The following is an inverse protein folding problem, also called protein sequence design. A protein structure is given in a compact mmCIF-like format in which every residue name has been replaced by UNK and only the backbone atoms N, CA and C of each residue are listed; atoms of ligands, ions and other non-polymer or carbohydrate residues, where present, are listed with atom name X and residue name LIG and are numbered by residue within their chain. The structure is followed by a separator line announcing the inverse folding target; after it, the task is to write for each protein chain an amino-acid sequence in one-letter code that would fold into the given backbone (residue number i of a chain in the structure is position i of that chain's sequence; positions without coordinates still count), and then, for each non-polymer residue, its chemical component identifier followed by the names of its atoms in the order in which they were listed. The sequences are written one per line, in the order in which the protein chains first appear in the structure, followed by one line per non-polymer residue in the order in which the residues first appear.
data_IF_460209970839
#
_entry.id   IF_460209970839
#
_cell.length_a   1.000
_cell.length_b   1.000
_cell.length_c   1.000
_cell.angle_alpha   90.00
_cell.angle_beta   90.00
_cell.angle_gamma   90.00
#
_symmetry.space_group_name_H-M   'P 1'
#
loop_
_entity.id
_entity.type
_entity.pdbx_description
1 polymer ?
#
# COMPACT_ATOMS: atom_id res chain seq x y z
N UNK A 1 5.93 21.69 -22.07
CA UNK A 1 4.72 20.47 -22.12
C UNK A 1 4.85 19.97 -21.26
N UNK A 2 3.94 19.85 -20.32
CA UNK A 2 3.98 19.54 -18.67
C UNK A 2 3.24 18.82 -17.93
N UNK A 3 3.59 17.95 -17.07
CA UNK A 3 2.26 17.25 -16.11
C UNK A 3 1.27 17.50 -15.48
N UNK A 4 1.72 18.62 -15.32
CA UNK A 4 0.49 19.50 -14.73
C UNK A 4 -0.20 20.12 -16.04
N UNK A 5 -0.12 20.14 -17.41
CA UNK A 5 -1.35 20.26 -18.31
C UNK A 5 -2.04 19.01 -18.44
N UNK A 6 -1.32 17.29 -18.10
CA UNK A 6 -2.22 16.58 -18.04
C UNK A 6 -3.04 16.39 -17.02
N UNK A 7 -2.59 16.79 -15.69
CA UNK A 7 -3.61 17.07 -14.83
C UNK A 7 -4.90 17.27 -14.79
N UNK A 8 -4.46 18.75 -15.49
CA UNK A 8 -5.43 19.48 -15.99
C UNK A 8 -6.71 19.41 -16.67
N UNK A 9 -6.29 18.66 -17.91
CA UNK A 9 -6.90 18.18 -19.20
C UNK A 9 -7.76 16.93 -17.90
N UNK A 10 -7.39 16.06 -17.53
CA UNK A 10 -7.52 15.22 -16.84
C UNK A 10 -9.00 15.68 -15.61
N UNK A 11 -8.42 16.20 -14.58
CA UNK A 11 -9.36 17.08 -14.27
C UNK A 11 -10.70 17.97 -14.28
N UNK A 12 -10.52 18.70 -15.28
CA UNK A 12 -11.49 19.37 -15.90
C UNK A 12 -12.78 18.45 -16.85
N UNK A 13 -12.15 17.37 -17.27
CA UNK A 13 -12.93 16.61 -18.32
C UNK A 13 -13.76 15.72 -17.13
N UNK A 14 -13.51 15.21 -16.33
CA UNK A 14 -13.75 14.65 -14.81
C UNK A 14 -15.26 14.98 -14.27
N UNK A 15 -14.37 16.43 -14.27
CA UNK A 15 -15.76 17.28 -14.10
C UNK A 15 -16.98 18.01 -14.26
N UNK A 16 -16.67 17.93 -15.71
CA UNK A 16 -17.50 18.75 -16.44
C UNK A 16 -17.99 17.61 -17.05
N UNK A 17 -17.91 16.15 -16.95
CA UNK A 17 -18.61 14.96 -17.45
C UNK A 17 -19.49 14.79 -16.48
N UNK A 18 -19.32 14.91 -14.83
CA UNK A 18 -19.83 14.43 -13.74
C UNK A 18 -20.60 15.14 -13.66
N UNK A 19 -20.54 16.37 -13.42
CA UNK A 19 -21.90 17.57 -13.36
C UNK A 19 -22.96 17.41 -14.14
N UNK A 20 -22.97 16.80 -15.21
CA UNK A 20 -23.55 16.75 -16.76
C UNK A 20 -24.72 15.16 -15.95
N UNK A 21 -23.66 14.58 -15.68
CA UNK A 21 -24.18 12.86 -15.67
C UNK A 21 -24.68 12.50 -14.33
N UNK A 22 -24.73 13.22 -13.22
CA UNK A 22 -24.71 13.30 -11.66
C UNK A 22 -24.02 12.12 -10.94
N UNK A 23 -23.50 11.52 -11.77
CA UNK A 23 -22.50 10.67 -11.28
C UNK A 23 -20.71 10.78 -11.54
N UNK A 24 -19.98 10.29 -10.84
CA UNK A 24 -18.81 10.38 -10.69
C UNK A 24 -18.28 9.85 -12.48
N UNK A 25 -17.67 10.85 -13.45
CA UNK A 25 -18.06 10.14 -14.87
C UNK A 25 -16.51 10.72 -15.67
N UNK A 26 -15.76 9.91 -16.29
CA UNK A 26 -14.74 10.73 -17.16
C UNK A 26 -15.48 10.56 -18.73
N UNK A 27 -14.85 11.72 -19.53
CA UNK A 27 -15.24 11.38 -20.84
C UNK A 27 -14.68 10.33 -22.08
N UNK A 28 -15.67 9.59 -22.50
CA UNK A 28 -15.30 8.61 -23.30
C UNK A 28 -13.31 8.52 -24.25
N UNK A 29 -13.36 9.88 -24.78
CA UNK A 29 -11.88 10.49 -24.60
C UNK A 29 -10.60 10.26 -23.76
N UNK A 30 -10.70 11.37 -22.90
CA UNK A 30 -9.86 11.37 -21.97
C UNK A 30 -9.70 10.08 -21.10
N UNK A 31 -11.04 9.43 -20.80
CA UNK A 31 -11.61 8.66 -19.93
C UNK A 31 -10.67 7.13 -20.64
N UNK A 32 -10.67 7.01 -21.77
CA UNK A 32 -9.77 6.48 -22.57
C UNK A 32 -8.46 6.21 -22.64
N UNK A 33 -7.80 7.59 -23.10
CA UNK A 33 -5.96 7.84 -22.55
C UNK A 33 -5.74 7.61 -21.09
N UNK A 34 -6.63 7.59 -20.47
CA UNK A 34 -6.72 7.42 -18.70
C UNK A 34 -6.26 6.17 -18.70
N UNK A 35 -7.33 5.41 -18.72
CA UNK A 35 -7.11 4.31 -18.89
C UNK A 35 -5.93 3.05 -19.73
N UNK A 36 -5.83 3.66 -20.86
CA UNK A 36 -4.22 3.37 -21.12
C UNK A 36 -3.20 4.04 -20.40
N UNK A 37 -3.03 5.60 -19.83
CA UNK A 37 -1.91 5.20 -19.32
C UNK A 37 -1.78 4.43 -17.91
N UNK A 38 -2.95 3.74 -17.13
CA UNK A 38 -3.61 2.89 -16.19
C UNK A 38 -2.91 1.89 -16.85
N UNK A 39 -3.30 1.07 -17.51
CA UNK A 39 -2.65 -0.31 -18.11
C UNK A 39 -1.42 -0.09 -18.55
N UNK A 40 -0.56 1.06 -18.95
CA UNK A 40 1.03 0.64 -19.55
C UNK A 40 1.54 0.79 -18.09
N UNK A 41 0.90 1.89 -16.63
CA UNK A 41 1.88 1.94 -15.28
C UNK A 41 1.67 0.48 -14.79
N UNK A 42 0.50 -0.35 -15.08
CA UNK A 42 0.46 -1.33 -13.81
C UNK A 42 1.42 -2.68 -14.46
N UNK A 43 1.72 -2.78 -16.44
CA UNK A 43 2.50 -3.16 -16.81
C UNK A 43 3.61 -3.47 -16.52
N UNK A 44 4.18 -1.80 -16.77
CA UNK A 44 5.45 -1.77 -16.47
C UNK A 44 6.68 -0.97 -14.99
N UNK A 45 5.28 -0.83 -14.27
CA UNK A 45 5.83 -0.22 -12.81
C UNK A 45 5.10 -0.55 -11.99
N UNK A 46 3.97 -1.48 -12.06
CA UNK A 46 3.48 -1.97 -11.08
C UNK A 46 3.47 -3.45 -10.94
N UNK A 47 3.37 -4.39 -11.56
CA UNK A 47 3.73 -5.96 -12.09
C UNK A 47 4.62 -6.22 -12.53
N UNK A 48 6.27 -5.57 -12.80
CA UNK A 48 7.14 -5.95 -13.48
C UNK A 48 7.83 -6.69 -12.81
N UNK A 49 8.47 -7.98 -13.10
CA UNK A 49 9.07 -8.62 -12.72
C UNK A 49 10.35 -8.29 -11.19
N UNK A 50 10.36 -7.32 -11.61
CA UNK A 50 11.57 -6.55 -10.15
C UNK A 50 10.95 -6.51 -9.52
N UNK A 51 9.03 -6.42 -9.82
CA UNK A 51 8.67 -5.85 -8.32
C UNK A 51 8.36 -7.02 -7.77
N UNK A 52 7.66 -7.83 -8.50
CA UNK A 52 7.15 -9.88 -8.03
C UNK A 52 8.64 -9.72 -6.92
N UNK A 53 9.84 -9.31 -7.22
CA UNK A 53 10.70 -9.87 -5.88
C UNK A 53 10.61 -9.34 -4.51
N UNK A 54 10.72 -8.08 -4.70
CA UNK A 54 10.45 -6.86 -3.77
C UNK A 54 8.97 -7.30 -2.56
N UNK A 55 8.00 -7.75 -3.65
CA UNK A 55 6.59 -8.59 -2.86
C UNK A 55 7.27 -9.24 -2.40
N UNK A 56 7.66 -10.31 -2.23
CA UNK A 56 8.10 -11.83 -1.50
C UNK A 56 8.37 -11.20 -0.30
N UNK A 57 9.80 -10.51 -0.52
CA UNK A 57 10.44 -10.05 0.49
C UNK A 57 9.39 -9.37 1.01
N UNK A 58 8.65 -8.60 0.95
CA UNK A 58 7.77 -8.03 1.84
C UNK A 58 6.55 -8.70 2.80
N UNK A 59 6.08 -9.82 1.81
CA UNK A 59 5.07 -10.44 2.18
C UNK A 59 6.30 -11.40 3.58
N UNK A 60 7.47 -11.60 3.39
CA UNK A 60 7.85 -12.16 4.62
C UNK A 60 8.03 -11.13 5.57
N UNK A 61 8.19 -10.00 5.40
CA UNK A 61 8.77 -9.02 6.28
C UNK A 61 7.45 -9.32 7.70
N UNK A 62 6.42 -8.56 6.41
CA UNK A 62 4.91 -8.47 7.17
C UNK A 62 4.28 -9.94 7.65
N UNK A 63 4.80 -10.97 7.11
CA UNK A 63 3.78 -12.29 7.58
C UNK A 63 4.69 -12.49 9.08
N UNK A 64 6.49 -12.47 9.39
CA UNK A 64 6.44 -12.85 10.78
C UNK A 64 6.24 -11.63 11.30
N UNK A 65 5.96 -10.81 11.13
CA UNK A 65 5.61 -9.77 12.15
C UNK A 65 4.37 -10.25 12.62
N UNK A 66 3.14 -10.31 11.17
CA UNK A 66 2.12 -10.80 12.34
C UNK A 66 2.22 -11.98 12.95
N UNK A 67 2.72 -13.20 12.37
CA UNK A 67 2.85 -14.58 13.23
C UNK A 67 3.49 -14.12 15.09
N UNK A 68 4.27 -13.19 14.89
CA UNK A 68 4.82 -12.61 15.86
C UNK A 68 3.91 -12.37 16.55
N UNK A 69 3.22 -11.11 16.22
CA UNK A 69 2.63 -10.49 17.48
C UNK A 69 1.21 -11.48 18.13
N UNK A 70 0.59 -12.28 16.72
CA UNK A 70 -0.44 -12.90 17.37
C UNK A 70 -0.15 -14.11 18.07
N UNK A 71 1.26 -14.43 18.08
CA UNK A 71 1.73 -15.47 19.44
C UNK A 71 1.93 -14.41 21.01
N UNK A 72 2.12 -13.53 20.67
CA UNK A 72 2.12 -12.32 22.04
C UNK A 72 1.44 -11.45 21.49
N UNK A 73 0.36 -11.72 22.09
CA UNK A 73 -0.81 -10.08 21.53
C UNK A 73 -0.10 -8.82 23.16
N UNK A 74 0.21 -9.58 23.84
CA UNK A 74 0.64 -8.54 24.78
C UNK A 74 1.50 -7.48 24.77
N UNK A 75 2.39 -7.42 23.26
CA UNK A 75 3.45 -6.44 22.97
C UNK A 75 2.67 -5.45 22.12
N UNK A 76 1.33 -6.07 21.74
CA UNK A 76 0.55 -5.04 20.76
C UNK A 76 0.61 -3.87 21.97
N UNK A 77 0.60 -2.61 21.76
CA UNK A 77 0.03 -1.20 22.32
C UNK A 77 -1.20 -1.31 22.34
N UNK A 78 -1.39 -0.62 23.93
CA UNK A 78 -3.30 -0.33 24.76
C UNK A 78 -3.66 0.55 23.56
N UNK A 79 -3.05 1.36 22.80
CA UNK A 79 -3.48 2.30 21.88
C UNK A 79 -4.45 1.89 21.04
N UNK A 80 -3.80 0.86 20.56
CA UNK A 80 -4.64 -0.06 19.15
C UNK A 80 -5.99 -0.74 19.86
N UNK A 81 -7.03 -0.18 18.99
CA UNK A 81 -9.03 -0.44 20.02
C UNK A 81 -8.57 -2.21 20.23
N UNK A 82 -9.48 -2.27 21.01
CA UNK A 82 -9.76 -3.44 21.60
C UNK A 82 -10.41 -4.58 20.14
N UNK A 83 -10.31 -5.69 20.18
CA UNK A 83 -10.74 -6.70 18.89
C UNK A 83 -10.09 -7.71 18.91
N UNK A 84 -10.75 -8.89 18.17
CA UNK A 84 -9.73 -10.12 18.12
C UNK A 84 -8.34 -9.80 17.84
N UNK A 85 -7.43 -10.93 18.24
CA UNK A 85 -5.91 -10.58 18.20
C UNK A 85 -5.50 -9.98 16.84
N UNK A 86 -6.21 -11.14 15.59
CA UNK A 86 -5.81 -11.37 14.18
C UNK A 86 -6.14 -9.54 13.59
N UNK A 87 -7.01 -8.76 14.18
CA UNK A 87 -7.59 -7.44 13.78
C UNK A 87 -6.64 -6.62 14.57
N UNK A 88 -6.34 -6.93 15.98
CA UNK A 88 -5.34 -5.42 16.59
C UNK A 88 -4.18 -5.59 15.93
N UNK A 89 -3.49 -7.33 15.52
CA UNK A 89 -1.65 -7.11 14.55
C UNK A 89 -2.24 -6.10 13.68
N UNK A 90 -3.33 -6.32 12.92
CA UNK A 90 -3.53 -6.10 10.98
C UNK A 90 -3.63 -4.36 11.80
N UNK A 91 -4.59 -3.66 12.93
CA UNK A 91 -4.29 -2.13 12.70
C UNK A 91 -3.13 -2.18 13.18
N UNK A 92 -2.26 -2.72 13.71
CA UNK A 92 -1.00 -2.21 14.79
C UNK A 92 -0.05 -2.66 13.43
N UNK A 93 0.07 -3.52 12.39
CA UNK A 93 1.19 -3.67 11.58
C UNK A 93 0.81 -2.55 10.17
N UNK A 94 -0.68 -2.01 10.03
CA UNK A 94 -1.06 -1.19 9.16
C UNK A 94 -0.54 0.59 9.37
N UNK A 95 -0.75 0.71 10.84
CA UNK A 95 -0.24 1.56 11.77
C UNK A 95 1.74 1.78 11.24
N UNK A 96 1.92 1.10 11.03
CA UNK A 96 3.64 0.94 10.92
C UNK A 96 4.35 1.81 9.63
N UNK A 97 5.59 2.66 10.17
CA UNK A 97 5.86 3.36 8.89
C UNK A 97 7.18 2.35 8.21
N UNK A 98 7.02 2.13 6.99
CA UNK A 98 8.20 0.78 6.64
C UNK A 98 9.99 1.03 7.44
N UNK A 99 10.42 2.35 7.79
CA UNK A 99 11.43 2.07 8.52
C UNK A 99 11.16 1.53 9.76
N UNK A 100 9.96 1.75 10.49
CA UNK A 100 9.47 0.92 11.74
C UNK A 100 9.17 -0.58 11.85
N UNK A 101 8.33 -0.75 10.52
CA UNK A 101 8.24 -2.38 10.20
C UNK A 101 9.26 -3.16 9.99
N UNK A 102 10.53 -2.54 8.86
CA UNK A 102 12.07 -3.86 8.87
C UNK A 102 12.58 -3.62 10.33
N UNK A 103 12.79 -2.27 11.02
CA UNK A 103 13.43 -2.45 12.52
C UNK A 103 13.01 -3.67 13.14
N UNK A 104 11.46 -3.43 13.20
CA UNK A 104 10.98 -4.83 14.54
C UNK A 104 10.95 -5.89 13.86
N UNK A 105 10.96 -6.54 12.27
CA UNK A 105 11.02 -7.40 12.13
C UNK A 105 12.56 -7.56 11.76
N UNK A 106 14.06 -7.31 11.44
CA UNK A 106 15.20 -7.38 12.52
C UNK A 106 15.42 -7.81 14.03
N UNK A 107 14.86 -6.91 14.35
CA UNK A 107 14.83 -7.12 15.42
C UNK A 107 14.03 -8.34 16.52
N UNK A 108 12.79 -9.45 15.75
CA UNK A 108 12.05 -10.06 16.13
C UNK A 108 12.56 -11.71 15.41
N UNK A 109 13.87 -11.11 14.32
CA UNK A 109 14.16 -12.17 13.16
C UNK A 109 16.00 -12.71 13.63
N UNK A 110 16.55 -11.63 13.93
CA UNK A 110 18.15 -11.84 14.79
C UNK A 110 17.67 -12.39 15.92
N UNK A 111 18.60 -13.72 16.59
CA UNK A 111 19.06 -13.96 17.80
C UNK A 111 19.91 -12.99 18.14
N UNK A 112 19.59 -12.55 19.60
CA UNK A 112 20.51 -12.31 20.33
C UNK A 112 22.09 -12.52 20.79
N UNK A 113 21.60 -13.83 20.41
CA UNK A 113 23.32 -14.42 20.49
C UNK A 113 24.08 -13.71 19.17
N UNK A 114 23.78 -13.37 18.32
CA UNK A 114 24.98 -13.13 17.10
C UNK A 114 24.89 -11.52 17.18
N UNK A 115 24.27 -10.69 18.08
CA UNK A 115 24.78 -9.13 18.05
C UNK A 115 25.55 -9.15 19.38
N UNK A 116 27.04 -9.07 18.65
CA UNK A 116 28.15 -8.71 19.38
C UNK A 116 29.04 -8.01 18.49
#
# INVERSE_FOLDING_TARGET
DTGTRRIDTLVHDLVEHSDRAGDIVQGEVIGGAMSALRTFMFERVYLGPEVTREHAKIHRVVGSLFDHYCSRPEEIPDSIPPGSVARRVTDYLAGMTDRFCIRAFEAVTVPTAFAR
#
